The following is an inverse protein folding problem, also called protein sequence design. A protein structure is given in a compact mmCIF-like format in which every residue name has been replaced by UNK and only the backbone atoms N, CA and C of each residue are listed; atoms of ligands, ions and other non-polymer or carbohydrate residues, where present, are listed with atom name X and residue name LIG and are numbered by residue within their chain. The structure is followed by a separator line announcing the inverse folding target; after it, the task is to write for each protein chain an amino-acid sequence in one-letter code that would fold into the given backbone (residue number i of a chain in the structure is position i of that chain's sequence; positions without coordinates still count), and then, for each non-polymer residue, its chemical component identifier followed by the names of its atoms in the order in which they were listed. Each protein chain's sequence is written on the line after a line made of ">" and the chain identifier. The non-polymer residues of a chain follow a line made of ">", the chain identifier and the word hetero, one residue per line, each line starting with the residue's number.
data_IF_635786079691
#
_entry.id   IF_635786079691
#
_cell.length_a   1.000
_cell.length_b   1.000
_cell.length_c   1.000
_cell.angle_alpha   90.00
_cell.angle_beta   90.00
_cell.angle_gamma   90.00
#
_symmetry.space_group_name_H-M   'P 1'
#
loop_
_entity.id
_entity.type
_entity.pdbx_description
1 polymer ?
#
# COMPACT_ATOMS: atom_id res chain seq x y z
N UNK A 1 7.59 3.12 4.37
CA UNK A 1 6.95 1.73 4.59
C UNK A 1 6.49 0.76 3.47
N UNK A 2 5.30 2.06 3.31
CA UNK A 2 4.25 0.83 2.01
C UNK A 2 4.76 1.28 1.17
N UNK A 3 5.26 1.79 0.97
CA UNK A 3 6.07 2.35 -0.70
C UNK A 3 7.18 0.99 -0.64
N UNK A 4 8.13 1.05 -0.23
CA UNK A 4 8.97 0.16 -0.21
C UNK A 4 8.47 -1.24 0.19
N UNK A 5 7.77 -1.49 0.76
CA UNK A 5 6.66 -2.75 0.37
C UNK A 5 5.76 -3.11 -0.28
N UNK A 6 5.60 -2.22 -1.60
CA UNK A 6 4.77 -2.67 -2.67
C UNK A 6 5.69 -3.02 -3.79
N UNK A 7 7.29 -1.80 -3.19
CA UNK A 7 8.17 -2.26 -4.68
C UNK A 7 8.28 -3.58 -4.33
N UNK A 8 8.90 -4.05 -3.01
CA UNK A 8 9.32 -5.30 -3.24
C UNK A 8 8.45 -6.53 -3.25
N UNK A 9 7.21 -6.19 -3.06
CA UNK A 9 6.23 -7.17 -3.11
C UNK A 9 5.63 -7.57 -4.61
N UNK A 10 6.39 -6.33 -5.45
CA UNK A 10 5.72 -6.48 -7.36
C UNK A 10 7.05 -7.09 -7.65
N UNK A 11 8.33 -7.01 -6.75
CA UNK A 11 9.29 -7.84 -7.34
C UNK A 11 8.81 -8.98 -6.74
N UNK A 12 8.95 -9.65 -5.94
CA UNK A 12 8.23 -11.17 -5.42
C UNK A 12 7.54 -11.97 -6.58
N UNK A 13 6.45 -10.64 -6.89
CA UNK A 13 5.42 -10.96 -7.86
C UNK A 13 5.69 -11.86 -9.27
N UNK A 14 6.76 -10.86 -9.86
CA UNK A 14 7.37 -11.05 -10.76
C UNK A 14 8.74 -12.26 -10.87
N UNK A 15 9.43 -12.43 -9.60
CA UNK A 15 10.03 -13.54 -9.58
C UNK A 15 8.88 -14.64 -9.36
N UNK A 16 7.88 -14.74 -8.96
CA UNK A 16 6.81 -15.69 -8.82
C UNK A 16 6.47 -16.22 -10.19
N UNK A 17 6.27 -14.99 -10.93
CA UNK A 17 5.46 -15.53 -12.46
C UNK A 17 6.88 -16.41 -13.57
N UNK A 18 7.83 -15.24 -13.53
CA UNK A 18 9.20 -15.92 -14.07
C UNK A 18 9.60 -17.53 -13.41
N UNK A 19 9.34 -17.95 -12.16
CA UNK A 19 9.76 -19.43 -12.19
C UNK A 19 8.42 -20.42 -12.07
N UNK A 20 6.94 -19.32 -12.34
CA UNK A 20 6.24 -20.49 -13.20
C UNK A 20 5.95 -20.39 -14.66
N UNK A 21 6.91 -19.92 -15.28
CA UNK A 21 7.37 -19.29 -16.52
C UNK A 21 8.42 -21.14 -17.08
N UNK A 22 9.32 -21.17 -15.78
CA UNK A 22 10.48 -21.87 -16.16
C UNK A 22 10.06 -23.40 -16.28
N UNK A 23 9.25 -23.32 -14.94
CA UNK A 23 8.20 -24.61 -14.76
C UNK A 23 7.27 -25.29 -15.60
N UNK A 24 6.65 -23.90 -16.35
CA UNK A 24 5.88 -24.40 -17.23
C UNK A 24 6.75 -24.83 -18.80
N UNK A 25 7.80 -24.36 -18.95
CA UNK A 25 8.84 -25.01 -20.10
C UNK A 25 9.47 -26.14 -19.73
N UNK A 26 9.43 -27.07 -18.45
CA UNK A 26 10.30 -28.06 -18.74
C UNK A 26 8.71 -29.01 -18.17
N UNK A 27 7.61 -28.58 -17.83
CA UNK A 27 6.74 -29.73 -18.51
C UNK A 27 6.14 -29.88 -20.25
N UNK A 28 6.47 -28.79 -20.85
CA UNK A 28 6.58 -28.53 -22.33
C UNK A 28 5.30 -27.87 -22.53
N UNK A 29 4.96 -26.78 -21.39
CA UNK A 29 3.49 -26.00 -21.85
C UNK A 29 4.45 -24.90 -22.51
N UNK A 30 3.84 -23.79 -23.07
CA UNK A 30 4.13 -23.02 -23.45
C UNK A 30 3.62 -21.41 -23.33
N UNK A 31 4.22 -20.55 -22.77
CA UNK A 31 3.46 -19.36 -22.95
C UNK A 31 3.05 -18.51 -24.02
N UNK A 32 2.17 -17.27 -23.64
CA UNK A 32 2.27 -16.58 -24.71
C UNK A 32 3.15 -16.03 -25.86
N UNK A 33 3.50 -15.77 -26.90
CA UNK A 33 4.28 -15.52 -27.68
C UNK A 33 4.85 -13.62 -27.26
N UNK A 34 3.88 -13.01 -26.59
CA UNK A 34 3.92 -11.76 -25.97
C UNK A 34 4.05 -12.14 -24.46
N UNK A 35 4.12 -12.56 -23.34
CA UNK A 35 4.52 -13.07 -22.41
C UNK A 35 5.61 -11.92 -21.69
N UNK A 36 5.11 -10.99 -21.08
CA UNK A 36 5.81 -10.58 -19.74
C UNK A 36 5.65 -10.55 -18.65
N UNK A 37 6.31 -11.04 -17.49
CA UNK A 37 6.06 -11.33 -16.16
C UNK A 37 6.30 -9.89 -15.12
N UNK A 38 6.09 -8.97 -15.59
CA UNK A 38 6.06 -6.96 -15.38
C UNK A 38 4.68 -7.04 -15.75
N UNK A 39 3.84 -7.31 -16.35
CA UNK A 39 2.80 -6.54 -17.23
C UNK A 39 1.41 -7.67 -16.02
N UNK A 40 0.70 -6.96 -15.74
CA UNK A 40 -0.52 -7.42 -14.83
C UNK A 40 -1.66 -7.94 -15.20
N UNK A 41 -1.53 -7.64 -17.01
CA UNK A 41 -2.51 -8.72 -17.82
C UNK A 41 -2.66 -9.74 -17.68
N UNK A 42 -0.84 -10.34 -18.02
CA UNK A 42 -0.85 -11.93 -17.63
C UNK A 42 -0.82 -12.45 -16.04
N UNK A 43 -1.34 -11.98 -15.29
CA UNK A 43 -1.12 -12.50 -13.78
C UNK A 43 -2.45 -12.82 -13.74
N UNK A 44 -2.79 -12.56 -12.19
CA UNK A 44 -4.46 -13.28 -11.83
C UNK A 44 -4.04 -14.57 -11.09
N UNK A 45 -5.07 -14.86 -9.87
CA UNK A 45 -4.93 -15.80 -8.95
C UNK A 45 -4.20 -15.98 -8.08
N UNK A 46 -3.11 -15.27 -7.78
CA UNK A 46 -1.61 -15.06 -7.18
C UNK A 46 -1.84 -15.46 -5.73
N UNK A 47 -2.96 -15.00 -5.21
CA UNK A 47 -3.61 -15.06 -3.65
C UNK A 47 -3.42 -16.52 -3.22
N UNK A 48 -3.67 -17.61 -3.92
CA UNK A 48 -3.34 -19.13 -3.57
C UNK A 48 -2.38 -19.49 -3.74
N UNK A 49 -1.42 -18.75 -4.49
CA UNK A 49 -0.01 -19.42 -4.81
C UNK A 49 1.10 -19.27 -4.46
N UNK A 50 0.67 -17.34 -3.79
CA UNK A 50 1.68 -16.15 -3.60
C UNK A 50 0.68 -15.38 -2.06
N UNK A 51 0.60 -16.62 -0.92
CA UNK A 51 -0.24 -15.96 0.45
C UNK A 51 0.38 -15.17 1.14
N UNK A 52 1.95 -15.51 1.40
CA UNK A 52 2.56 -14.40 2.21
C UNK A 52 2.60 -12.89 1.30
N UNK A 53 3.15 -12.57 0.14
CA UNK A 53 3.21 -11.69 -0.72
C UNK A 53 2.02 -11.39 -1.08
N UNK A 54 1.12 -11.88 -0.74
CA UNK A 54 -0.74 -11.27 -1.17
C UNK A 54 -0.99 -10.40 -0.03
N UNK A 55 -0.52 -11.07 1.41
CA UNK A 55 -1.24 -10.33 2.40
C UNK A 55 -0.12 -9.04 2.76
N UNK A 56 1.21 -8.85 2.54
CA UNK A 56 2.04 -8.26 2.91
C UNK A 56 1.35 -7.07 1.62
N UNK A 57 1.37 -7.42 0.44
CA UNK A 57 1.00 -6.56 -0.43
C UNK A 57 -0.42 -6.20 -0.21
N UNK A 58 -1.50 -6.29 0.49
CA UNK A 58 -2.55 -6.15 0.10
C UNK A 58 -2.61 -5.15 2.06
N UNK A 59 -1.91 -5.07 2.91
CA UNK A 59 -1.51 -4.36 4.18
C UNK A 59 -0.90 -3.20 3.60
N UNK A 60 0.11 -3.22 2.32
CA UNK A 60 0.57 -2.33 1.93
C UNK A 60 -0.26 -1.16 0.89
N UNK A 61 -1.14 -2.04 0.09
CA UNK A 61 -1.98 -1.32 -0.72
C UNK A 61 -3.19 -0.69 0.33
N UNK A 62 -3.96 -1.16 1.11
CA UNK A 62 -4.59 -0.52 2.41
C UNK A 62 -3.88 0.59 2.73
N UNK A 63 -2.67 0.48 2.97
CA UNK A 63 -2.07 1.34 3.80
C UNK A 63 -1.41 2.77 3.06
N UNK A 64 -0.89 2.41 1.35
CA UNK A 64 -1.37 3.49 0.38
C UNK A 64 -2.33 4.46 0.29
N UNK A 65 -3.78 3.33 0.32
CA UNK A 65 -4.78 3.85 -0.27
C UNK A 65 -5.37 4.39 1.30
N UNK A 66 -5.19 4.30 2.64
CA UNK A 66 -5.26 5.14 3.56
C UNK A 66 -6.76 4.75 4.17
N UNK A 67 -6.30 3.17 4.14
CA UNK A 67 -7.90 2.78 5.02
C UNK A 67 -7.90 2.92 6.21
N UNK A 68 -9.52 3.64 6.68
CA UNK A 68 -9.17 4.20 8.24
C UNK A 68 -9.05 2.93 8.86
N UNK A 69 -8.65 3.77 10.47
CA UNK A 69 -8.41 3.27 11.26
C UNK A 69 -7.12 2.16 11.41
N UNK A 70 -6.81 1.76 10.64
CA UNK A 70 -6.06 0.66 10.76
C UNK A 70 -4.39 0.73 10.03
N UNK A 71 -4.42 1.89 9.34
CA UNK A 71 -3.40 2.26 9.02
C UNK A 71 -2.82 2.98 8.66
N UNK A 72 -1.26 3.23 9.11
CA UNK A 72 -0.02 4.17 8.83
C UNK A 72 -0.73 5.57 8.01
N UNK A 73 -1.23 5.43 6.58
CA UNK A 73 -1.21 6.16 5.47
C UNK A 73 -2.96 6.94 5.88
N UNK A 74 -3.89 6.64 6.31
CA UNK A 74 -5.38 6.90 7.48
C UNK A 74 -4.48 8.38 8.08
N UNK A 75 -3.65 7.83 9.53
CA UNK A 75 -3.72 9.24 9.83
C UNK A 75 -2.88 10.04 8.98
N UNK A 76 -1.82 10.18 8.38
CA UNK A 76 -1.21 11.13 7.62
C UNK A 76 -2.07 11.79 6.68
N UNK A 77 -3.30 11.43 6.01
CA UNK A 77 -3.61 11.44 5.37
C UNK A 77 -5.07 12.45 5.43
N UNK A 78 -5.32 12.47 6.56
CA UNK A 78 -6.90 12.70 7.73
C UNK A 78 -5.98 14.03 8.03
N UNK A 79 -4.90 14.40 8.62
CA UNK A 79 -4.21 15.30 8.89
C UNK A 79 -4.04 16.45 7.71
N UNK A 80 -3.29 16.02 6.92
CA UNK A 80 -3.12 17.06 5.51
C UNK A 80 -4.60 17.22 5.12
N UNK A 81 -5.45 16.72 4.97
CA UNK A 81 -6.81 16.82 4.80
C UNK A 81 -7.96 17.65 5.54
N UNK A 82 -7.64 17.81 7.06
CA UNK A 82 -8.35 18.63 8.17
C UNK A 82 -7.25 19.70 7.92
N UNK A 83 -5.93 20.10 8.14
CA UNK A 83 -5.57 21.09 7.75
C UNK A 83 -5.65 22.04 6.47
N UNK A 84 -5.80 21.09 5.05
CA UNK A 84 -6.14 21.74 4.37
C UNK A 84 -7.67 22.80 4.39
N UNK A 85 -8.85 21.71 4.91
CA UNK A 85 -9.84 22.02 4.93
C UNK A 85 -10.09 23.47 6.35
N UNK A 86 -9.28 23.45 7.28
CA UNK A 86 -8.61 24.46 8.17
C UNK A 86 -8.52 25.39 7.65
N UNK A 87 -7.61 25.80 6.49
CA UNK A 87 -6.97 27.20 5.95
C UNK A 87 -8.19 27.81 5.18
N UNK A 88 -9.39 26.53 4.62
CA UNK A 88 -10.29 27.35 3.54
C UNK A 88 -11.39 28.29 4.46
N UNK A 89 -11.23 27.67 6.11
CA UNK A 89 -12.84 27.95 7.14
C UNK A 89 -11.53 29.76 7.61
N UNK A 90 -10.64 29.35 8.17
CA UNK A 90 -9.70 30.40 9.06
C UNK A 90 -9.71 31.64 7.54
N UNK A 91 -9.31 31.32 6.67
CA UNK A 91 -9.23 32.79 5.59
C UNK A 91 -7.97 33.01 5.77
N UNK A 92 -7.13 32.20 6.36
CA UNK A 92 -5.34 32.59 6.71
C UNK A 92 -4.60 32.89 5.11
N UNK A 93 -5.14 31.97 4.00
CA UNK A 93 -4.69 31.95 2.26
C UNK A 93 -5.82 32.33 1.66
N UNK A 94 -5.67 32.45 0.43
CA UNK A 94 -6.60 32.95 -0.97
C UNK A 94 -7.14 31.98 -0.83
N UNK A 95 -8.66 32.13 -0.02
CA UNK A 95 -9.72 30.81 0.21
C UNK A 95 -10.26 29.97 -1.11
N UNK A 96 -9.82 30.61 -2.34
CA UNK A 96 -10.36 29.97 -3.75
C UNK A 96 -8.83 29.56 -4.07
N UNK A 97 -7.58 29.25 -3.83
CA UNK A 97 -6.31 28.42 -3.70
C UNK A 97 -6.44 27.32 -2.95
N UNK A 98 -7.13 27.33 -1.41
CA UNK A 98 -7.12 26.41 -0.46
C UNK A 98 -8.21 25.62 -1.04
N UNK A 99 -9.29 25.76 -1.35
CA UNK A 99 -10.08 24.97 -1.90
C UNK A 99 -9.67 24.25 -2.89
N UNK A 100 -8.86 24.68 -4.09
CA UNK A 100 -8.20 23.80 -5.37
C UNK A 100 -7.39 22.43 -4.74
N UNK A 101 -6.65 23.28 -3.44
CA UNK A 101 -5.82 21.97 -2.93
C UNK A 101 -6.52 21.46 -2.41
N UNK A 102 -7.45 21.30 -1.69
CA UNK A 102 -8.21 20.43 -1.13
C UNK A 102 -8.81 19.23 -1.83
N UNK A 103 -9.90 19.87 -3.34
CA UNK A 103 -10.19 19.24 -4.39
C UNK A 103 -9.03 18.66 -4.98
N UNK A 104 -7.97 18.64 -5.31
CA UNK A 104 -7.00 18.12 -5.68
C UNK A 104 -6.44 16.80 -4.90
N UNK A 105 -6.37 16.84 -3.53
CA UNK A 105 -5.93 16.42 -2.69
C UNK A 105 -7.00 14.78 -2.30
N UNK A 106 -8.22 15.54 -2.28
CA UNK A 106 -9.41 14.65 -2.34
C UNK A 106 -9.27 13.85 -3.40
N UNK A 107 -9.37 14.44 -4.50
CA UNK A 107 -9.23 13.16 -6.10
C UNK A 107 -8.06 12.83 -5.93
N UNK A 108 -6.75 13.22 -5.38
CA UNK A 108 -5.57 12.18 -5.56
C UNK A 108 -5.88 11.32 -4.55
N UNK A 109 -6.45 11.19 -2.90
CA UNK A 109 -6.87 10.02 -2.52
C UNK A 109 -7.69 8.95 -3.20
N UNK A 110 -8.61 9.51 -3.63
CA UNK A 110 -9.71 8.65 -4.83
C UNK A 110 -8.77 7.43 -5.34
N UNK A 111 -8.45 8.04 -6.75
CA UNK A 111 -7.93 7.37 -7.21
C UNK A 111 -6.72 6.74 -6.76
N UNK A 112 -5.63 7.33 -5.78
CA UNK A 112 -4.80 6.10 -5.34
C UNK A 112 -5.70 5.06 -4.86
N UNK A 113 -6.79 5.05 -4.22
CA UNK A 113 -7.93 4.17 -3.76
C UNK A 113 -7.65 2.85 -4.77
N UNK A 114 -8.19 3.47 -6.19
CA UNK A 114 -9.06 3.01 -7.50
C UNK A 114 -7.71 2.31 -8.10
N UNK A 115 -6.38 3.09 -8.46
CA UNK A 115 -5.99 2.04 -8.31
C UNK A 115 -5.26 1.18 -8.13
N UNK A 116 -4.75 1.35 -6.58
CA UNK A 116 -4.15 0.38 -5.73
C UNK A 116 -4.91 -1.03 -5.53
N UNK A 117 -6.37 -0.80 -5.83
CA UNK A 117 -7.36 -1.67 -5.82
C UNK A 117 -7.71 -2.74 -6.80
N UNK A 118 -7.09 -2.10 -8.21
CA UNK A 118 -6.98 -2.31 -9.56
C UNK A 118 -5.81 -3.41 -9.75
N UNK A 119 -4.64 -3.05 -9.06
CA UNK A 119 -3.71 -3.60 -9.05
C UNK A 119 -3.66 -5.46 -8.25
N UNK A 120 -4.31 -4.80 -6.73
CA UNK A 120 -4.68 -5.88 -5.92
C UNK A 120 -5.58 -6.80 -6.69
N UNK A 121 -6.62 -6.45 -7.44
CA UNK A 121 -7.99 -7.32 -8.25
C UNK A 121 -6.97 -8.01 -9.26
N UNK A 122 -6.38 -6.98 -9.94
CA UNK A 122 -5.35 -7.76 -11.52
C UNK A 122 -4.46 -9.03 -11.14
N UNK A 123 -3.36 -8.79 -10.11
CA UNK A 123 -2.73 -9.11 -10.07
C UNK A 123 -3.06 -10.71 -9.19
N UNK A 124 -3.78 -10.80 -7.70
CA UNK A 124 -3.95 -11.49 -6.93
C UNK A 124 -5.42 -12.18 -7.08
N UNK A 125 -6.40 -11.79 -7.49
CA UNK A 125 -7.67 -11.99 -7.54
C UNK A 125 -7.84 -13.00 -8.53
N UNK A 126 -9.24 -13.21 -9.30
CA UNK A 126 -9.83 -13.94 -10.28
C UNK A 126 -9.22 -15.21 -11.04
N UNK A 127 -8.97 -15.99 -11.97
CA UNK A 127 -8.03 -16.87 -11.90
C UNK A 127 -6.97 -16.70 -12.61
N UNK A 128 -6.15 -17.99 -12.63
CA UNK A 128 -4.79 -17.17 -13.78
C UNK A 128 -4.94 -17.48 -14.84
N UNK A 129 -4.67 -16.35 -15.48
CA UNK A 129 -4.75 -15.70 -17.05
C UNK A 129 -3.52 -16.63 -18.30
N UNK A 130 -2.19 -16.69 -17.18
CA UNK A 130 -1.39 -17.08 -18.04
C UNK A 130 -1.04 -19.11 -17.34
N UNK A 131 -0.20 -19.60 -17.97
CA UNK A 131 0.51 -20.63 -17.40
C UNK A 131 1.18 -20.43 -16.48
N UNK A 132 2.13 -19.49 -16.28
CA UNK A 132 3.66 -19.07 -16.07
C UNK A 132 2.58 -18.44 -14.27
N UNK A 133 0.97 -17.77 -14.06
CA UNK A 133 0.39 -17.42 -13.33
C UNK A 133 0.16 -18.81 -12.70
N UNK A 134 -0.48 -19.85 -13.86
CA UNK A 134 -1.45 -21.19 -12.28
C UNK A 134 -0.26 -22.08 -12.24
N UNK A 135 1.30 -22.19 -12.16
CA UNK A 135 2.26 -22.63 -11.80
C UNK A 135 3.36 -21.48 -10.73
N UNK A 136 3.08 -19.93 -10.54
CA UNK A 136 3.55 -19.32 -9.64
C UNK A 136 4.11 -19.67 -8.37
N UNK A 137 5.13 -19.69 -7.86
CA UNK A 137 5.16 -19.66 -6.80
C UNK A 137 6.11 -19.11 -5.40
N UNK A 138 5.37 -19.14 -4.00
CA UNK A 138 5.79 -18.11 -3.14
C UNK A 138 7.15 -17.89 -3.42
N UNK A 139 7.66 -16.47 -3.65
CA UNK A 139 9.66 -16.31 -3.20
C UNK A 139 9.94 -16.76 -1.89
N UNK A 140 11.18 -16.99 -1.93
CA UNK A 140 12.24 -17.27 -0.80
C UNK A 140 12.01 -17.10 0.14
N UNK A 141 12.77 -17.67 1.23
CA UNK A 141 12.12 -17.44 2.92
C UNK A 141 12.77 -15.54 2.66
N UNK A 142 14.09 -15.48 2.58
CA UNK A 142 14.95 -14.02 2.46
C UNK A 142 14.54 -13.21 2.23
N UNK A 143 13.22 -13.19 0.95
CA UNK A 143 12.54 -12.24 0.09
C UNK A 143 10.93 -12.10 1.11
N UNK A 144 10.53 -12.97 1.49
CA UNK A 144 9.34 -12.78 2.33
C UNK A 144 9.07 -12.41 3.45
N UNK A 145 10.64 -12.39 4.37
CA UNK A 145 10.78 -11.99 5.74
C UNK A 145 10.60 -10.59 5.66
N UNK A 146 11.46 -9.69 5.04
CA UNK A 146 11.84 -8.69 5.20
C UNK A 146 9.92 -8.01 4.66
N UNK A 147 9.56 -8.24 3.79
CA UNK A 147 8.17 -8.04 3.17
C UNK A 147 7.49 -8.38 4.96
N UNK A 148 6.76 -8.88 5.41
CA UNK A 148 6.35 -8.99 6.32
C UNK A 148 6.44 -8.11 7.80
N UNK A 149 7.67 -7.91 7.98
CA UNK A 149 8.19 -6.75 8.47
C UNK A 149 7.67 -5.54 7.90
N UNK A 150 8.02 -5.39 6.87
CA UNK A 150 7.85 -3.73 6.33
C UNK A 150 6.21 -4.01 6.26
N UNK A 151 4.82 -4.88 6.41
CA UNK A 151 3.88 -4.75 6.36
C UNK A 151 3.35 -4.61 8.38
N UNK A 152 4.09 -5.43 8.89
CA UNK A 152 3.48 -5.17 10.51
C UNK A 152 3.81 -3.41 10.65
N UNK A 153 4.73 -2.80 10.19
CA UNK A 153 5.47 -1.49 10.18
C UNK A 153 4.21 -0.55 9.52
N UNK A 154 4.15 -0.70 8.55
CA UNK A 154 2.95 -0.03 7.25
C UNK A 154 1.59 -0.36 8.21
N UNK A 155 1.31 -1.53 9.08
CA UNK A 155 0.03 -1.20 9.53
C UNK A 155 0.12 -0.58 11.09
N UNK A 156 1.22 -0.85 11.44
CA UNK A 156 1.06 0.10 13.32
C UNK A 156 1.90 0.76 13.36
N UNK A 157 2.78 1.54 12.73
CA UNK A 157 3.72 3.31 12.90
C UNK A 157 2.49 4.22 12.25
N UNK A 158 1.32 4.04 12.24
CA UNK A 158 0.85 5.51 12.30
C UNK A 158 -0.18 5.35 13.69
N UNK A 159 -0.15 4.50 14.38
CA UNK A 159 -0.26 4.51 15.67
C UNK A 159 0.55 5.57 16.77
N UNK A 160 1.50 5.78 16.25
CA UNK A 160 2.34 6.47 17.33
C UNK A 160 2.18 7.78 16.76
N UNK A 161 1.73 8.88 15.92
CA UNK A 161 1.12 9.70 15.42
C UNK A 161 0.01 10.19 15.63
N UNK A 162 -0.86 9.21 16.28
CA UNK A 162 -2.23 9.67 16.80
C UNK A 162 -2.19 10.89 17.65
N UNK A 163 -3.30 11.84 17.50
CA UNK A 163 -3.67 13.03 18.34
C UNK A 163 -4.03 12.54 19.59
N UNK A 164 -3.93 13.56 20.39
CA UNK A 164 -4.65 13.19 21.85
C UNK A 164 -6.07 13.58 21.74
N UNK A 165 -6.68 14.26 21.43
CA UNK A 165 -7.78 14.13 21.04
C UNK A 165 -8.96 13.50 20.56
N UNK A 166 -8.47 12.18 19.92
CA UNK A 166 -8.68 11.36 19.34
C UNK A 166 -9.61 10.38 19.97
N UNK A 167 -10.76 10.44 20.33
CA UNK A 167 -11.95 9.51 20.75
C UNK A 167 -11.34 7.94 21.32
N UNK A 168 -10.96 7.37 21.98
CA UNK A 168 -10.31 6.00 22.75
C UNK A 168 -8.97 5.99 22.45
N UNK A 169 -8.42 6.11 21.17
CA UNK A 169 -7.04 5.91 21.02
C UNK A 169 -6.05 6.95 21.18
N UNK A 170 -6.47 8.13 21.61
CA UNK A 170 -5.78 8.86 22.03
C UNK A 170 -5.15 8.99 23.30
N UNK A 171 -6.41 8.79 24.46
CA UNK A 171 -6.33 8.42 25.42
C UNK A 171 -5.47 7.14 25.88
N UNK A 172 -5.52 6.46 25.32
CA UNK A 172 -4.58 5.08 25.61
C UNK A 172 -3.34 4.96 24.79
N UNK A 173 -2.77 5.93 24.24
CA UNK A 173 -1.90 6.01 23.72
C UNK A 173 -0.90 6.72 24.51
N UNK A 174 -1.46 7.52 25.19
CA UNK A 174 -0.42 8.76 26.44
C UNK A 174 -0.10 9.67 25.13
N UNK A 175 -0.63 10.63 24.46
CA UNK A 175 0.08 11.53 23.96
C UNK A 175 0.47 11.21 22.58
N UNK A 176 0.57 12.01 21.49
CA UNK A 176 1.29 12.15 20.38
C UNK A 176 2.87 12.14 20.44
N UNK A 177 3.68 11.36 20.32
CA UNK A 177 5.31 11.44 20.98
C UNK A 177 5.99 11.69 19.73
N UNK A 178 5.44 11.72 18.43
CA UNK A 178 5.78 12.16 17.40
C UNK A 178 5.36 13.66 16.92
N UNK A 179 4.74 14.30 17.79
CA UNK A 179 4.62 15.85 17.76
C UNK A 179 5.56 16.21 18.65
N UNK A 180 5.54 15.80 19.96
CA UNK A 180 6.32 16.15 21.18
C UNK A 180 7.51 16.05 20.24
N UNK A 181 8.06 15.10 19.71
CA UNK A 181 9.44 14.74 19.05
C UNK A 181 9.92 16.33 18.26
N UNK A 182 9.04 16.23 17.21
CA UNK A 182 9.22 17.65 15.75
C UNK A 182 8.60 18.86 16.48
N UNK A 183 8.11 18.49 17.53
CA UNK A 183 7.51 20.23 18.17
C UNK A 183 9.14 20.88 19.03
N UNK A 184 9.41 20.01 19.74
CA UNK A 184 11.10 20.49 20.86
C UNK A 184 12.00 20.09 19.95
N UNK A 185 12.34 20.03 18.26
CA UNK A 185 13.04 20.02 17.23
C UNK A 185 13.04 21.72 16.45
N UNK A 186 11.83 21.84 17.09
CA UNK A 186 11.29 23.23 15.91
C UNK A 186 11.58 24.48 17.15
N UNK A 187 11.53 24.01 18.42
CA UNK A 187 12.01 25.36 19.50
C UNK A 187 13.47 25.52 19.58
N UNK A 188 14.38 24.93 19.17
CA UNK A 188 15.44 25.05 19.32
C UNK A 188 16.21 25.56 17.75
#
# INVERSE_FOLDING_TARGET
>A
FFKALLFLGSGSVIHGMEHGEHHAHEHGEHEVPSFDANDMRYMGGLRKRMPATFIAFLVGGLALAGFPFITAGFWSKDEILADAWHSIILGDWNQGLALLVFIFLVAAAFLTAFYTWRQISMTFLGKPRTVSAAHASESSKAMVVPLLILAVFAALLGYVGVHEDFPLLGSLLGGNPFHHFVGGLAET
#
